data_IF_286472871274
#
_entry.id   IF_286472871274
#
_cell.length_a   1.000
_cell.length_b   1.000
_cell.length_c   1.000
_cell.angle_alpha   90.00
_cell.angle_beta   90.00
_cell.angle_gamma   90.00
#
_symmetry.space_group_name_H-M   'P 1'
#
loop_
_entity.id
_entity.type
_entity.pdbx_description
1 polymer ?
#
# COMPACT_ATOMS: atom_id res chain seq x y z
N UNK A 1 5.68 -3.42 -27.49
CA UNK A 1 6.35 -4.84 -26.58
C UNK A 1 7.13 -3.72 -25.43
N UNK A 2 6.42 -3.58 -24.50
CA UNK A 2 7.51 -2.62 -23.23
C UNK A 2 7.90 -3.81 -22.48
N UNK A 3 9.62 -3.97 -22.93
CA UNK A 3 10.02 -4.92 -21.47
C UNK A 3 9.91 -4.44 -20.28
N UNK A 4 8.89 -4.93 -19.56
CA UNK A 4 9.06 -4.56 -18.11
C UNK A 4 10.80 -5.01 -17.54
N UNK A 5 11.76 -3.83 -17.33
CA UNK A 5 12.59 -4.21 -16.54
C UNK A 5 12.26 -4.30 -15.16
N UNK A 6 12.06 -6.21 -15.10
CA UNK A 6 12.18 -6.57 -13.93
C UNK A 6 13.39 -6.18 -12.74
N UNK A 7 13.01 -5.24 -11.97
CA UNK A 7 13.90 -4.97 -10.44
C UNK A 7 14.50 -6.22 -10.25
N UNK A 8 16.04 -6.84 -10.68
CA UNK A 8 17.19 -7.14 -10.19
C UNK A 8 17.45 -6.91 -9.08
N UNK A 9 16.75 -6.64 -7.84
CA UNK A 9 17.78 -6.73 -6.93
C UNK A 9 18.03 -8.36 -6.25
N UNK A 10 19.05 -8.63 -5.40
CA UNK A 10 19.40 -9.25 -5.05
C UNK A 10 19.06 -9.60 -3.69
N UNK A 11 18.76 -9.88 -2.75
CA UNK A 11 18.08 -9.98 -1.32
C UNK A 11 19.15 -10.01 -0.52
N UNK A 12 20.27 -10.76 -1.21
CA UNK A 12 21.84 -11.35 -0.56
C UNK A 12 22.61 -10.06 -0.48
N UNK A 13 22.22 -9.34 -1.39
CA UNK A 13 23.54 -8.01 -1.58
C UNK A 13 23.42 -6.75 -0.25
N UNK A 14 24.29 -6.91 0.93
CA UNK A 14 24.38 -5.97 1.69
C UNK A 14 24.35 -4.59 1.16
N UNK A 15 24.65 -4.07 -0.05
CA UNK A 15 24.26 -2.62 0.02
C UNK A 15 23.25 -2.72 -0.29
N UNK A 16 22.04 -3.36 -0.41
CA UNK A 16 21.10 -3.23 -0.59
C UNK A 16 20.00 -3.10 0.36
N UNK A 17 20.62 -3.63 1.46
CA UNK A 17 20.18 -4.00 2.93
C UNK A 17 21.22 -2.29 3.61
N UNK A 18 21.72 -2.04 3.30
CA UNK A 18 22.51 -0.83 3.79
C UNK A 18 21.97 0.10 3.45
N UNK A 19 21.39 0.59 2.04
CA UNK A 19 20.64 1.45 1.59
C UNK A 19 19.26 1.91 2.37
N UNK A 20 18.64 0.61 2.62
CA UNK A 20 17.49 0.73 2.91
C UNK A 20 17.29 0.82 4.48
N UNK A 21 18.13 0.36 5.23
CA UNK A 21 18.39 0.87 6.51
C UNK A 21 18.98 2.18 6.64
N UNK A 22 19.77 2.85 5.50
CA UNK A 22 20.13 4.35 5.90
C UNK A 22 18.81 5.57 5.16
N UNK A 23 18.06 4.95 4.62
CA UNK A 23 16.78 5.23 4.06
C UNK A 23 16.09 5.46 5.17
N UNK A 24 15.52 4.32 5.86
CA UNK A 24 14.63 4.39 7.24
C UNK A 24 14.88 4.94 8.37
N UNK A 25 17.09 5.17 8.93
CA UNK A 25 17.19 6.06 9.44
C UNK A 25 17.23 7.66 9.30
N UNK A 26 17.43 7.82 8.45
CA UNK A 26 17.33 9.23 7.84
C UNK A 26 15.87 9.46 7.55
N UNK A 27 14.73 8.40 7.34
CA UNK A 27 13.31 9.20 7.73
C UNK A 27 13.17 9.14 9.10
N UNK A 28 13.38 8.19 10.07
CA UNK A 28 13.44 8.40 11.27
C UNK A 28 13.77 9.70 11.88
N UNK A 29 14.89 10.07 11.77
CA UNK A 29 15.32 11.03 11.89
C UNK A 29 15.10 12.08 11.76
N UNK A 30 14.70 12.71 10.93
CA UNK A 30 13.46 14.28 10.63
C UNK A 30 12.30 14.41 11.31
N UNK A 31 11.80 13.00 12.03
CA UNK A 31 11.03 13.21 12.73
C UNK A 31 11.08 13.54 14.20
N UNK A 32 12.62 13.43 14.25
CA UNK A 32 12.77 13.96 16.03
C UNK A 32 12.85 15.11 15.82
N UNK A 33 12.51 16.28 14.96
CA UNK A 33 12.96 17.62 14.72
C UNK A 33 11.57 17.97 15.03
N UNK A 34 10.44 17.66 14.32
CA UNK A 34 8.66 18.11 14.39
C UNK A 34 7.86 17.49 15.14
N UNK A 35 7.52 18.08 16.11
CA UNK A 35 6.32 17.79 17.34
C UNK A 35 5.76 16.32 18.06
N UNK A 36 5.04 16.38 19.19
CA UNK A 36 5.13 15.26 20.15
C UNK A 36 3.86 14.07 19.08
N UNK A 37 3.75 14.03 17.99
CA UNK A 37 3.23 12.78 17.47
C UNK A 37 3.70 11.65 17.28
N UNK A 38 3.23 10.33 17.26
CA UNK A 38 4.18 9.27 17.26
C UNK A 38 3.69 8.81 15.69
N UNK A 39 4.78 9.45 14.64
CA UNK A 39 5.04 8.95 13.26
C UNK A 39 5.46 7.85 13.16
N UNK A 40 4.97 7.39 12.22
CA UNK A 40 5.75 5.35 11.51
C UNK A 40 6.06 6.30 10.50
N UNK A 41 7.39 4.82 9.95
CA UNK A 41 8.25 4.86 9.19
C UNK A 41 7.25 5.27 7.65
N UNK A 42 5.88 4.56 7.39
CA UNK A 42 5.38 4.70 6.68
C UNK A 42 4.15 5.99 6.22
N UNK A 43 3.42 6.26 7.59
CA UNK A 43 3.76 8.32 7.71
C UNK A 43 4.54 8.94 7.24
N UNK A 44 5.83 8.64 7.63
CA UNK A 44 6.73 9.56 7.20
C UNK A 44 7.36 9.36 5.39
N UNK A 45 7.08 8.66 4.57
CA UNK A 45 7.39 8.16 3.53
C UNK A 45 6.26 9.04 2.69
N UNK A 46 4.81 9.26 3.11
CA UNK A 46 3.31 9.69 2.46
C UNK A 46 3.74 11.35 2.65
N UNK A 47 4.41 11.74 3.82
CA UNK A 47 4.52 13.08 4.32
C UNK A 47 5.61 13.81 3.29
N UNK A 48 6.86 13.02 3.16
CA UNK A 48 7.56 13.29 1.93
C UNK A 48 7.22 13.47 0.73
N UNK A 49 6.40 12.91 0.26
CA UNK A 49 6.12 12.99 -1.22
C UNK A 49 5.02 12.96 -1.51
N UNK A 50 4.42 13.97 -0.25
CA UNK A 50 2.76 14.54 -0.98
C UNK A 50 2.44 15.45 -1.39
N UNK A 51 3.98 16.50 -1.95
CA UNK A 51 3.66 17.52 -2.84
C UNK A 51 3.61 17.14 -4.19
N UNK A 52 4.35 15.71 -4.83
CA UNK A 52 4.07 15.29 -6.06
C UNK A 52 3.52 13.52 -5.95
N UNK A 53 2.26 13.97 -6.49
CA UNK A 53 1.44 12.37 -6.87
C UNK A 53 2.19 11.74 -7.94
N UNK A 54 2.59 12.15 -8.83
CA UNK A 54 3.24 11.47 -9.64
C UNK A 54 4.66 10.36 -8.89
N UNK A 55 5.20 11.56 -7.98
CA UNK A 55 6.70 10.94 -7.41
C UNK A 55 5.85 9.71 -6.59
N UNK A 56 5.06 10.18 -5.60
CA UNK A 56 4.30 9.36 -4.57
C UNK A 56 3.70 8.28 -5.01
N UNK A 57 3.15 7.85 -6.07
CA UNK A 57 2.78 6.48 -6.77
C UNK A 57 3.76 5.70 -7.05
N UNK A 58 4.93 6.35 -7.66
CA UNK A 58 6.31 5.63 -8.12
C UNK A 58 7.18 5.02 -6.76
N UNK A 59 7.16 5.81 -5.79
CA UNK A 59 7.37 5.19 -4.38
C UNK A 59 6.83 4.06 -4.14
N UNK A 60 5.45 4.39 -3.79
CA UNK A 60 4.62 3.66 -3.00
C UNK A 60 4.18 1.87 -4.13
N UNK A 61 4.73 2.47 -5.43
CA UNK A 61 4.84 1.06 -6.21
C UNK A 61 5.94 -0.03 -6.00
N UNK A 62 7.33 1.13 -5.66
CA UNK A 62 8.86 0.68 -6.06
C UNK A 62 8.82 -0.16 -4.51
N UNK A 63 8.25 0.51 -3.43
CA UNK A 63 8.36 0.02 -1.74
C UNK A 63 7.15 -2.03 -2.09
N UNK A 64 6.35 -1.57 -2.77
CA UNK A 64 6.01 -2.85 -3.13
C UNK A 64 6.39 -3.88 -3.30
N UNK A 65 7.19 -3.40 -4.71
CA UNK A 65 7.88 -4.43 -5.55
C UNK A 65 9.40 -4.96 -4.66
N UNK A 66 9.82 -4.06 -4.04
CA UNK A 66 10.97 -4.67 -3.01
C UNK A 66 10.45 -4.98 -1.76
N UNK A 67 9.46 -5.07 -1.59
CA UNK A 67 8.69 -6.00 -0.78
C UNK A 67 8.83 -7.37 -0.57
N UNK A 68 8.31 -7.57 -1.85
CA UNK A 68 7.65 -8.61 -2.57
C UNK A 68 9.17 -9.14 -3.12
N UNK A 69 10.01 -8.60 -3.48
CA UNK A 69 11.23 -9.36 -4.05
C UNK A 69 11.59 -9.96 -2.37
N UNK A 70 12.14 -9.09 -1.24
CA UNK A 70 12.64 -10.04 -0.29
C UNK A 70 12.35 -10.87 -0.12
N UNK A 71 10.72 -10.66 0.45
CA UNK A 71 9.59 -11.95 1.33
C UNK A 71 9.50 -12.86 0.65
N UNK A 72 10.81 -13.25 -0.61
CA UNK A 72 10.64 -14.42 -1.37
C UNK A 72 12.21 -14.95 -1.26
N UNK A 73 12.53 -14.39 -0.20
CA UNK A 73 14.07 -14.84 0.08
C UNK A 73 14.22 -15.51 1.66
N UNK A 74 14.90 -16.40 2.04
CA UNK A 74 15.18 -16.98 3.10
C UNK A 74 15.46 -16.03 4.33
N UNK A 75 16.09 -15.00 3.95
CA UNK A 75 16.63 -14.07 4.77
C UNK A 75 15.70 -13.29 5.31
N UNK A 76 14.52 -12.89 4.93
CA UNK A 76 13.37 -12.47 5.35
C UNK A 76 12.81 -12.52 6.78
N UNK A 77 13.40 -14.06 7.38
CA UNK A 77 12.78 -14.42 8.82
C UNK A 77 14.03 -14.36 9.67
N UNK A 78 14.85 -13.30 9.58
CA UNK A 78 16.69 -13.58 10.17
C UNK A 78 16.77 -12.27 10.34
N UNK A 79 16.20 -10.95 9.60
CA UNK A 79 17.05 -9.86 9.58
C UNK A 79 15.81 -8.50 9.35
N UNK A 80 16.50 -7.67 10.48
CA UNK A 80 15.44 -6.25 10.37
C UNK A 80 14.55 -6.03 9.61
N UNK A 81 13.17 -6.53 9.91
CA UNK A 81 11.97 -6.18 9.33
C UNK A 81 11.37 -4.40 9.63
N UNK A 82 11.93 -3.62 10.29
CA UNK A 82 12.34 -2.38 10.24
C UNK A 82 12.31 -1.70 9.41
N UNK A 83 13.08 -2.15 8.33
CA UNK A 83 13.53 -0.83 7.20
C UNK A 83 12.71 -0.72 6.14
N UNK A 84 12.51 -1.65 5.74
CA UNK A 84 10.65 -1.79 4.86
C UNK A 84 9.47 -1.72 5.32
N UNK A 85 8.69 -0.47 4.89
CA UNK A 85 7.64 -0.48 5.33
C UNK A 85 6.55 -1.14 4.81
N UNK A 86 5.40 -1.49 6.03
CA UNK A 86 4.39 -2.18 5.51
C UNK A 86 3.69 -1.71 4.42
N UNK A 87 3.65 -2.38 3.63
CA UNK A 87 2.40 -1.74 2.23
C UNK A 87 0.98 -1.31 3.15
N UNK A 88 0.46 -2.40 3.93
CA UNK A 88 -1.16 -1.94 4.00
C UNK A 88 -0.83 -0.70 5.08
N UNK A 89 -0.01 -0.34 6.33
CA UNK A 89 -0.09 1.04 6.50
C UNK A 89 0.25 1.84 5.31
N UNK A 90 0.71 1.90 4.48
CA UNK A 90 1.19 2.49 3.51
C UNK A 90 -0.15 3.16 2.18
N UNK A 91 -0.70 2.36 2.80
CA UNK A 91 -2.05 2.09 2.28
C UNK A 91 -3.07 3.05 2.54
N UNK A 92 -3.00 3.22 3.98
CA UNK A 92 -3.88 3.70 4.79
C UNK A 92 -3.31 4.88 4.92
N UNK A 93 -1.66 5.20 5.33
CA UNK A 93 -1.37 6.68 5.55
C UNK A 93 -1.83 7.33 3.85
N UNK A 94 -1.59 6.77 3.18
CA UNK A 94 -1.89 7.67 1.68
C UNK A 94 -3.54 8.01 1.83
N UNK A 95 -4.56 7.07 2.04
CA UNK A 95 -5.87 6.90 2.14
C UNK A 95 -6.37 8.26 3.38
N UNK A 96 -5.24 8.17 4.46
CA UNK A 96 -5.66 9.06 5.77
C UNK A 96 -5.33 10.49 5.45
N UNK A 97 -4.17 10.57 4.50
CA UNK A 97 -3.77 11.91 4.18
C UNK A 97 -4.78 12.70 3.48
N UNK A 98 -5.06 12.27 2.40
CA UNK A 98 -6.47 12.45 1.98
C UNK A 98 -7.71 12.36 2.11
N UNK A 99 -8.79 12.13 3.62
CA UNK A 99 -9.40 12.10 3.94
C UNK A 99 -10.51 10.93 3.52
N UNK A 100 -9.55 9.79 3.00
CA UNK A 100 -10.33 8.68 1.99
C UNK A 100 -11.07 9.36 1.10
N UNK A 101 -10.50 10.45 0.59
CA UNK A 101 -11.64 10.25 -0.81
C UNK A 101 -11.88 9.47 -1.76
N UNK A 102 -12.53 8.81 -1.82
CA UNK A 102 -12.62 8.29 -3.23
C UNK A 102 -12.86 9.26 -4.29
N UNK A 103 -12.75 9.92 -4.44
CA UNK A 103 -13.22 10.64 -5.57
C UNK A 103 -11.48 11.57 -6.14
N UNK A 104 -10.79 11.63 -5.49
CA UNK A 104 -9.83 11.99 -5.16
C UNK A 104 -8.64 10.96 -5.67
N UNK A 105 -8.70 9.67 -5.20
CA UNK A 105 -8.46 8.12 -5.82
C UNK A 105 -8.97 8.36 -7.34
N UNK A 106 -10.25 8.39 -7.89
CA UNK A 106 -10.53 8.50 -8.85
C UNK A 106 -9.85 9.21 -9.87
N UNK A 107 -9.89 10.44 -9.63
CA UNK A 107 -8.89 11.79 -10.37
C UNK A 107 -7.51 10.78 -10.74
N UNK A 108 -6.68 10.75 -9.57
CA UNK A 108 -5.20 9.86 -9.39
C UNK A 108 -5.69 8.46 -10.97
N UNK A 109 -6.42 7.62 -10.65
CA UNK A 109 -6.57 6.57 -11.48
C UNK A 109 -6.92 6.51 -12.86
N UNK A 110 -7.36 8.16 -13.15
CA UNK A 110 -7.76 8.62 -14.77
C UNK A 110 -6.89 9.12 -14.70
N UNK A 111 -6.09 9.95 -14.14
CA UNK A 111 -4.84 11.11 -14.65
C UNK A 111 -3.45 10.20 -15.55
N UNK A 112 -3.41 10.93 -16.86
CA UNK A 112 -1.99 9.99 -17.34
C UNK A 112 -0.48 10.68 -16.12
N UNK A 113 -0.70 11.84 -15.56
CA UNK A 113 0.48 11.93 -14.62
C UNK A 113 0.91 11.16 -13.55
N UNK A 114 -0.41 10.08 -13.14
CA UNK A 114 0.21 9.50 -12.25
C UNK A 114 0.50 8.00 -12.35
N UNK A 115 1.13 6.74 -11.56
CA UNK A 115 1.25 5.50 -11.59
C UNK A 115 0.27 4.80 -10.80
N UNK A 116 -0.98 5.82 -10.30
CA UNK A 116 -1.59 5.23 -9.51
C UNK A 116 -2.50 3.74 -9.67
N UNK A 117 -2.69 3.48 -11.39
CA UNK A 117 -3.81 2.51 -11.60
C UNK A 117 -2.63 1.12 -11.30
N UNK A 118 -1.31 1.37 -11.41
CA UNK A 118 -0.20 0.42 -11.52
C UNK A 118 -0.16 -0.04 -9.88
N UNK A 119 -0.08 1.08 -8.94
CA UNK A 119 0.08 0.65 -7.91
C UNK A 119 -1.01 0.73 -7.20
N UNK A 120 -2.06 0.74 -7.50
CA UNK A 120 -3.30 -0.18 -7.13
C UNK A 120 -3.67 -1.21 -7.09
N UNK A 121 -2.98 -1.80 -8.18
CA UNK A 121 -3.18 -3.02 -8.65
C UNK A 121 -2.45 -4.04 -8.18
N UNK A 122 -1.08 -3.54 -7.97
CA UNK A 122 -0.26 -4.13 -7.24
C UNK A 122 -0.84 -4.48 -5.88
N UNK A 123 -0.86 -3.49 -4.84
CA UNK A 123 -1.66 -3.62 -3.60
C UNK A 123 -2.48 -4.36 -3.33
N UNK A 124 -3.68 -4.20 -4.47
CA UNK A 124 -5.13 -5.25 -4.80
C UNK A 124 -4.60 -6.86 -4.60
N UNK A 125 -3.10 -7.15 -5.92
CA UNK A 125 -2.56 -8.12 -5.69
C UNK A 125 -2.12 -8.70 -4.48
N UNK A 126 -1.32 -7.86 -3.79
CA UNK A 126 -0.59 -8.35 -2.42
C UNK A 126 -2.01 -9.23 -1.25
N UNK A 127 -2.95 -7.67 -1.20
CA UNK A 127 -3.31 -7.93 -0.22
C UNK A 127 -4.45 -9.18 -0.61
N UNK A 128 -5.03 -9.71 -2.09
CA UNK A 128 -5.47 -11.04 -2.18
C UNK A 128 -4.98 -12.10 -2.06
N UNK A 129 -3.45 -12.16 -1.90
CA UNK A 129 -2.46 -13.41 -1.78
C UNK A 129 -2.37 -13.39 -0.27
N UNK A 130 -2.23 -12.35 0.65
CA UNK A 130 -2.52 -12.61 2.08
C UNK A 130 -3.84 -13.03 2.99
N UNK A 131 -4.60 -13.06 1.91
CA UNK A 131 -5.68 -13.63 2.02
C UNK A 131 -5.80 -15.46 2.42
N UNK A 132 -4.64 -15.71 1.93
CA UNK A 132 -4.75 -17.75 2.22
C UNK A 132 -3.90 -17.48 3.77
N UNK A 133 -3.59 -16.33 4.37
CA UNK A 133 -2.88 -16.29 5.57
C UNK A 133 -3.09 -16.20 6.33
N UNK A 134 -4.56 -15.57 6.48
CA UNK A 134 -5.12 -14.62 7.57
C UNK A 134 -5.49 -15.21 9.01
N UNK A 135 -4.71 -16.47 9.56
CA UNK A 135 -5.35 -17.19 10.98
C UNK A 135 -4.34 -16.33 11.84
N UNK A 136 -3.73 -14.87 11.57
CA UNK A 136 -2.99 -14.45 12.34
C UNK A 136 -3.72 -12.85 12.27
N UNK A 137 -4.20 -11.85 12.67
CA UNK A 137 -4.39 -10.56 12.09
C UNK A 137 -3.13 -9.42 12.05
N UNK A 138 -2.48 -10.00 13.23
CA UNK A 138 -1.30 -9.42 13.72
C UNK A 138 -0.22 -9.74 12.59
N UNK A 139 -0.37 -10.60 11.79
CA UNK A 139 0.44 -11.10 10.73
C UNK A 139 -0.05 -10.50 9.37
N UNK A 140 -0.91 -10.26 9.47
CA UNK A 140 -1.45 -9.56 7.80
C UNK A 140 -0.77 -8.18 8.37
N UNK A 141 -0.98 -7.27 8.83
CA UNK A 141 -0.20 -5.82 9.23
C UNK A 141 1.07 -5.70 9.58
N UNK A 142 1.66 -6.91 10.19
CA UNK A 142 3.04 -6.95 10.30
C UNK A 142 3.74 -6.16 10.69
N UNK A 143 3.43 -5.46 11.77
CA UNK A 143 3.63 -4.10 12.75
C UNK A 143 4.13 -3.82 14.02
N UNK A 144 4.54 -3.45 14.13
CA UNK A 144 5.03 -3.05 15.79
C UNK A 144 3.42 -1.97 16.52
N UNK A 145 2.83 -2.02 15.50
CA UNK A 145 1.85 -1.13 15.87
C UNK A 145 0.38 -1.84 15.60
N UNK A 146 -0.53 -1.79 16.94
CA UNK A 146 -1.54 -2.71 17.46
C UNK A 146 -2.66 -2.33 16.38
N UNK A 147 -3.10 -3.53 15.41
CA UNK A 147 -3.93 -3.74 14.73
C UNK A 147 -5.50 -2.89 14.75
N UNK A 148 -5.97 -2.54 16.36
CA UNK A 148 -6.55 -1.81 16.17
C UNK A 148 -6.86 -0.02 15.95
N UNK A 149 -5.59 0.29 15.77
CA UNK A 149 -5.32 1.79 15.19
C UNK A 149 -5.66 1.33 13.66
N UNK A 150 -5.67 0.31 13.04
CA UNK A 150 -5.50 0.30 11.28
C UNK A 150 -6.97 0.89 10.66
N UNK A 151 -7.06 2.04 9.98
CA UNK A 151 -8.24 2.81 9.90
C UNK A 151 -9.14 1.42 9.11
N UNK A 152 -9.31 0.31 9.27
CA UNK A 152 -10.15 -0.86 8.33
C UNK A 152 -11.39 -0.68 7.63
N UNK A 153 -12.20 0.15 8.52
CA UNK A 153 -13.65 0.10 8.06
C UNK A 153 -13.29 1.12 6.85
N UNK A 154 -12.79 2.70 7.23
CA UNK A 154 -12.62 3.74 6.32
C UNK A 154 -12.11 3.52 5.29
N UNK A 155 -11.49 2.26 5.00
CA UNK A 155 -10.44 1.31 3.73
C UNK A 155 -11.65 0.85 3.03
N UNK A 156 -12.28 -0.29 4.08
CA UNK A 156 -13.42 -0.79 3.23
C UNK A 156 -14.67 -0.17 2.57
N UNK A 157 -15.37 1.42 3.17
CA UNK A 157 -15.98 2.07 2.51
C UNK A 157 -15.10 2.97 1.52
N UNK A 158 -13.87 3.56 1.93
CA UNK A 158 -13.06 4.12 0.57
C UNK A 158 -13.47 2.81 -0.66
N UNK A 159 -12.57 1.94 -0.19
CA UNK A 159 -12.59 0.91 -1.39
C UNK A 159 -13.93 0.38 -2.04
N UNK A 160 -14.95 0.50 -1.28
CA UNK A 160 -16.42 0.33 -2.40
C UNK A 160 -16.91 1.65 -2.73
N UNK A 161 -16.71 2.56 -2.05
CA UNK A 161 -17.24 3.91 -3.27
C UNK A 161 -16.53 3.94 -4.49
N UNK A 162 -14.86 3.44 -4.38
CA UNK A 162 -13.86 3.46 -5.76
C UNK A 162 -15.05 2.42 -6.47
N UNK A 163 -14.87 1.39 -6.43
CA UNK A 163 -15.62 0.17 -7.24
C UNK A 163 -17.02 0.75 -7.79
N UNK A 164 -17.65 1.40 -6.78
CA UNK A 164 -19.21 2.10 -7.38
C UNK A 164 -18.56 3.60 -8.05
N UNK A 165 -17.75 4.29 -8.42
CA UNK A 165 -17.17 5.23 -9.11
C UNK A 165 -16.99 4.69 -10.49
N UNK A 166 -16.52 3.78 -10.89
CA UNK A 166 -15.58 2.98 -11.79
C UNK A 166 -16.70 2.73 -12.61
N UNK A 167 -17.77 1.68 -11.75
CA UNK A 167 -19.27 1.10 -12.28
C UNK A 167 -19.79 2.37 -13.13
N UNK A 168 -19.90 3.46 -12.30
CA UNK A 168 -21.01 4.20 -13.37
C UNK A 168 -20.18 4.74 -14.37
N UNK A 169 -18.82 5.35 -13.97
CA UNK A 169 -17.93 6.17 -14.84
C UNK A 169 -18.17 4.60 -16.10
N UNK A 170 -17.82 3.69 -15.95
CA UNK A 170 -17.97 2.57 -17.08
C UNK A 170 -18.95 2.86 -18.04
N UNK A 171 -20.31 2.43 -17.35
CA UNK A 171 -21.86 2.85 -17.71
C UNK A 171 -21.91 4.15 -18.21
N UNK A 172 -21.43 5.26 -18.27
CA UNK A 172 -21.32 6.80 -18.73
C UNK A 172 -20.28 6.66 -20.10
N UNK A 173 -19.12 5.43 -20.17
CA UNK A 173 -18.29 5.68 -20.72
C UNK A 173 -17.38 6.69 -20.33
N UNK A 174 -16.95 7.35 -19.46
CA UNK A 174 -16.27 8.55 -18.60
C UNK A 174 -15.11 8.01 -17.95
N UNK A 175 -14.74 6.85 -18.85
CA UNK A 175 -13.34 6.39 -18.34
C UNK A 175 -12.40 5.38 -19.55
N UNK A 176 -10.96 6.14 -19.79
CA UNK A 176 -10.31 5.65 -20.67
C UNK A 176 -9.86 4.47 -21.12
N UNK A 177 -10.38 3.33 -20.26
CA UNK A 177 -9.40 1.93 -19.93
C UNK A 177 -10.66 1.28 -19.57
N UNK A 178 -10.88 0.09 -19.23
CA UNK A 178 -11.58 -1.52 -19.28
C UNK A 178 -11.35 -1.55 -17.63
N UNK A 179 -12.31 -0.90 -16.69
CA UNK A 179 -12.04 -0.61 -15.35
C UNK A 179 -12.98 -2.46 -14.54
N UNK A 180 -13.20 -3.04 -15.80
CA UNK A 180 -13.86 -4.62 -14.94
C UNK A 180 -13.05 -4.88 -14.23
N UNK A 181 -11.61 -5.48 -14.37
CA UNK A 181 -10.47 -6.22 -13.98
C UNK A 181 -10.47 -5.71 -12.89
N UNK A 182 -9.95 -4.28 -12.93
CA UNK A 182 -9.59 -3.59 -11.31
C UNK A 182 -11.23 -3.87 -10.25
N UNK A 183 -12.11 -3.77 -10.73
CA UNK A 183 -13.42 -3.71 -10.12
C UNK A 183 -13.65 -5.32 -9.36
N UNK A 184 -13.18 -6.09 -10.28
CA UNK A 184 -12.97 -7.42 -9.90
C UNK A 184 -11.86 -7.57 -8.99
N UNK A 185 -11.18 -7.07 -8.59
CA UNK A 185 -10.33 -7.34 -8.16
C UNK A 185 -10.56 -6.49 -6.60
N UNK A 186 -11.01 -5.20 -6.86
CA UNK A 186 -11.41 -4.16 -5.52
C UNK A 186 -12.84 -5.40 -4.90
N UNK A 187 -13.42 -5.77 -5.38
CA UNK A 187 -14.50 -6.88 -4.88
C UNK A 187 -13.81 -8.11 -4.30
N UNK A 188 -12.54 -9.08 -4.84
CA UNK A 188 -11.97 -9.69 -3.86
C UNK A 188 -11.45 -9.18 -2.53
N UNK A 189 -10.49 -7.72 -2.94
CA UNK A 189 -10.06 -7.03 -1.60
C UNK A 189 -10.82 -6.77 -0.53
N UNK A 190 -11.74 -6.56 -1.10
CA UNK A 190 -12.65 -6.05 0.01
C UNK A 190 -13.77 -7.38 1.01
N UNK A 191 -13.77 -8.62 0.14
CA UNK A 191 -14.08 -9.97 0.79
C UNK A 191 -13.02 -10.26 1.62
N UNK A 192 -11.79 -10.02 1.62
CA UNK A 192 -10.68 -10.53 2.46
C UNK A 192 -10.74 -9.26 3.84
N UNK A 193 -10.99 -7.42 3.64
CA UNK A 193 -10.84 -6.81 4.30
C UNK A 193 -12.10 -7.15 5.59
N UNK A 194 -13.40 -7.23 4.62
CA UNK A 194 -14.64 -7.63 5.78
C UNK A 194 -14.22 -9.23 6.42
N UNK A 195 -13.52 -9.95 6.26
CA UNK A 195 -12.89 -11.15 6.85
C UNK A 195 -12.33 -10.71 7.84
N UNK A 196 -11.76 -10.28 7.51
CA UNK A 196 -10.19 -9.69 9.04
C UNK A 196 -11.04 -8.75 10.08
N UNK A 197 -12.44 -7.94 9.50
CA UNK A 197 -12.87 -7.24 10.36
C UNK A 197 -13.95 -8.34 11.21
N UNK A 198 -14.61 -9.18 10.88
CA UNK A 198 -15.15 -10.05 11.36
C UNK A 198 -14.24 -11.10 12.42
N UNK A 199 -13.10 -11.31 12.03
CA UNK A 199 -11.69 -11.89 13.06
C UNK A 199 -11.70 -10.95 14.12
N UNK A 200 -11.41 -9.44 13.67
CA UNK A 200 -10.73 -8.23 14.93
C UNK A 200 -12.21 -7.82 15.72
N UNK A 201 -13.08 -8.49 15.36
CA UNK A 201 -14.59 -7.95 16.16
C UNK A 201 -14.61 -9.68 17.56
N UNK A 202 -14.08 -10.75 16.74
CA UNK A 202 -14.38 -11.96 17.40
C UNK A 202 -13.31 -12.09 19.09
N UNK A 203 -12.60 -11.44 18.34
CA UNK A 203 -11.40 -11.80 20.01
C UNK A 203 -11.11 -10.54 20.41
#
# INVERSE_FOLDING_TARGET
MEMHSHLILDPNDLQLWSILSSIHELLMDIELDESNMVHSYENSIIILFSEDDAQLFRVLDLWIQIEDHIKSTELYQQTTLHAIPNAHWLFAYLAKSVGFSSYLFIDWLVSPETTCLSYLVHYLRKLSTDDELICNPNQFVRSAVIIHSWPLQSLINMLSQISKSLKTLNQYKGIAFCPTPLINRINRSLSVLNNLCRVMTQC
#
